data_IF_265892449549
#
_entry.id   IF_265892449549
#
_cell.length_a   1.000
_cell.length_b   1.000
_cell.length_c   1.000
_cell.angle_alpha   90.00
_cell.angle_beta   90.00
_cell.angle_gamma   90.00
#
_symmetry.space_group_name_H-M   'P 1'
#
loop_
_entity.id
_entity.type
_entity.pdbx_description
1 polymer ?
#
# COMPACT_ATOMS: atom_id res chain seq x y z
N UNK A 1 -12.85 -2.10 -15.61
CA UNK A 1 -13.20 -3.75 -15.78
C UNK A 1 -12.10 -4.33 -15.27
N UNK A 2 -11.95 -4.70 -14.23
CA UNK A 2 -11.29 -5.61 -13.61
C UNK A 2 -11.60 -6.63 -13.75
N UNK A 3 -10.78 -7.84 -14.53
CA UNK A 3 -10.94 -9.35 -14.55
C UNK A 3 -10.53 -10.00 -13.60
N UNK A 4 -12.23 -10.74 -12.86
CA UNK A 4 -12.49 -11.47 -12.03
C UNK A 4 -11.26 -12.85 -12.63
N UNK A 5 -10.43 -13.30 -12.27
CA UNK A 5 -9.39 -14.37 -12.23
C UNK A 5 -9.63 -15.46 -11.56
N UNK A 6 -10.76 -15.46 -10.21
CA UNK A 6 -11.15 -16.99 -9.25
C UNK A 6 -12.42 -17.36 -9.69
N UNK A 7 -12.33 -18.25 -9.75
CA UNK A 7 -13.90 -19.57 -9.92
C UNK A 7 -14.04 -18.52 -8.53
N UNK A 8 -15.65 -18.51 -9.00
CA UNK A 8 -16.59 -17.74 -7.39
C UNK A 8 -16.44 -19.21 -6.69
N UNK A 9 -16.16 -20.61 -7.01
CA UNK A 9 -16.72 -21.86 -6.42
C UNK A 9 -15.49 -22.03 -5.23
N UNK A 10 -14.71 -21.31 -4.93
CA UNK A 10 -13.31 -21.12 -4.48
C UNK A 10 -13.31 -20.29 -3.44
N UNK A 11 -14.27 -19.48 -2.72
CA UNK A 11 -13.99 -18.79 -2.24
C UNK A 11 -15.14 -18.92 -0.80
N UNK A 12 -14.48 -19.08 0.09
CA UNK A 12 -14.77 -19.78 1.31
C UNK A 12 -15.20 -18.16 2.23
N UNK A 13 -16.81 -18.24 1.96
CA UNK A 13 -17.12 -16.83 2.95
C UNK A 13 -17.12 -17.51 4.26
N UNK A 14 -16.17 -16.30 4.95
CA UNK A 14 -16.05 -16.14 6.47
C UNK A 14 -17.38 -16.40 7.05
N UNK A 15 -17.43 -17.17 7.80
CA UNK A 15 -18.12 -17.79 9.12
C UNK A 15 -18.62 -16.59 9.93
N UNK A 16 -17.39 -15.45 10.37
CA UNK A 16 -18.05 -14.82 11.00
C UNK A 16 -17.47 -13.07 10.40
N UNK A 17 -18.05 -12.05 10.49
CA UNK A 17 -17.89 -10.89 10.14
C UNK A 17 -16.46 -10.55 10.54
N UNK A 18 -15.71 -10.83 9.35
CA UNK A 18 -14.45 -10.19 9.18
C UNK A 18 -13.98 -8.98 9.89
N UNK A 19 -13.48 -8.16 10.54
CA UNK A 19 -13.37 -7.19 11.32
C UNK A 19 -11.68 -7.19 11.21
N UNK A 20 -11.08 -5.87 9.90
CA UNK A 20 -9.70 -6.06 10.28
C UNK A 20 -9.71 -4.63 10.91
N UNK A 21 -8.84 -4.71 11.90
CA UNK A 21 -7.79 -3.14 12.72
C UNK A 21 -7.03 -2.39 11.88
N UNK A 22 -7.57 -1.01 11.45
CA UNK A 22 -6.69 -0.05 11.11
C UNK A 22 -6.12 0.79 12.15
N UNK A 23 -6.33 1.00 13.39
CA UNK A 23 -4.92 1.39 14.31
C UNK A 23 -5.20 0.82 15.36
N UNK A 24 -3.93 0.54 15.95
CA UNK A 24 -3.90 0.19 17.32
C UNK A 24 -3.86 0.97 18.50
N UNK A 25 -3.78 2.32 18.11
CA UNK A 25 -4.33 3.22 19.48
C UNK A 25 -5.61 4.01 19.41
N UNK A 26 -6.35 3.97 18.46
CA UNK A 26 -7.64 3.83 18.82
C UNK A 26 -9.07 3.36 18.78
N UNK A 27 -8.10 1.76 18.23
CA UNK A 27 -8.83 0.69 17.95
C UNK A 27 -10.11 1.08 16.45
N UNK A 28 -9.60 2.14 15.87
CA UNK A 28 -10.33 2.23 14.46
C UNK A 28 -10.64 1.05 13.79
N UNK A 29 -11.21 0.06 13.07
CA UNK A 29 -11.50 -0.92 12.29
C UNK A 29 -12.12 -0.47 11.10
N UNK A 30 -12.35 -1.79 10.16
CA UNK A 30 -12.84 -2.33 9.28
C UNK A 30 -13.51 -3.51 9.30
N UNK A 31 -14.69 -2.76 8.76
CA UNK A 31 -15.55 -4.06 9.16
C UNK A 31 -16.61 -4.27 7.08
N UNK A 32 -16.72 -5.22 7.37
CA UNK A 32 -17.09 -6.01 5.84
C UNK A 32 -18.34 -6.53 6.17
N UNK A 33 -19.81 -5.92 6.04
CA UNK A 33 -21.27 -6.65 6.30
C UNK A 33 -21.54 -7.17 5.14
N UNK A 34 -21.44 -8.53 4.46
CA UNK A 34 -21.85 -8.49 3.53
C UNK A 34 -22.94 -10.10 4.05
N UNK A 35 -23.72 -10.15 3.26
CA UNK A 35 -24.71 -11.60 3.47
C UNK A 35 -24.42 -12.26 3.09
N UNK A 36 -24.12 -13.75 3.94
CA UNK A 36 -23.59 -14.83 3.64
C UNK A 36 -24.78 -15.06 1.69
N UNK A 37 -23.77 -15.20 0.90
CA UNK A 37 -24.91 -16.22 -0.32
C UNK A 37 -24.24 -17.40 -0.22
N UNK A 38 -25.54 -18.22 0.02
CA UNK A 38 -25.42 -19.74 -0.18
C UNK A 38 -25.23 -20.29 -1.24
N UNK A 39 -23.97 -20.65 -2.07
CA UNK A 39 -23.46 -20.97 -3.40
C UNK A 39 -24.34 -22.06 -3.74
N UNK A 40 -23.97 -22.81 -2.69
CA UNK A 40 -24.17 -24.49 -3.35
C UNK A 40 -25.69 -24.32 -3.75
N UNK A 41 -26.86 -23.44 -3.53
CA UNK A 41 -27.50 -23.91 -3.14
C UNK A 41 -28.77 -22.39 -4.84
N UNK A 42 -27.47 -21.54 -4.53
CA UNK A 42 -27.83 -20.32 -5.96
C UNK A 42 -27.33 -21.28 -7.67
N UNK A 43 -26.58 -21.99 -7.08
CA UNK A 43 -25.54 -22.61 -8.53
C UNK A 43 -26.86 -23.80 -8.93
N UNK A 44 -27.39 -24.50 -7.59
CA UNK A 44 -28.63 -25.88 -7.91
C UNK A 44 -29.91 -24.69 -8.82
N UNK A 45 -30.07 -23.63 -7.87
CA UNK A 45 -31.53 -22.91 -8.72
C UNK A 45 -30.92 -22.63 -10.29
N UNK A 46 -29.65 -22.20 -10.39
CA UNK A 46 -29.10 -21.98 -11.48
C UNK A 46 -29.01 -22.86 -12.55
N UNK A 47 -28.64 -23.87 -12.68
CA UNK A 47 -28.35 -24.97 -13.17
C UNK A 47 -30.40 -25.55 -14.00
N UNK A 48 -31.02 -25.70 -12.74
CA UNK A 48 -32.26 -26.28 -13.25
C UNK A 48 -33.30 -25.41 -14.21
N UNK A 49 -32.81 -24.18 -14.81
CA UNK A 49 -33.39 -22.73 -15.37
C UNK A 49 -34.45 -21.66 -14.35
N UNK A 50 -34.16 -22.44 -13.18
CA UNK A 50 -34.65 -21.16 -12.25
C UNK A 50 -34.38 -19.80 -12.61
N UNK A 51 -35.69 -19.27 -12.82
CA UNK A 51 -35.58 -17.28 -13.10
C UNK A 51 -36.20 -16.83 -11.47
N UNK A 52 -35.72 -15.73 -11.03
CA UNK A 52 -35.92 -15.35 -9.72
C UNK A 52 -36.84 -14.28 -10.25
N UNK A 53 -38.06 -14.04 -9.52
CA UNK A 53 -38.84 -12.81 -10.09
C UNK A 53 -40.05 -12.72 -8.84
N UNK A 54 -40.53 -11.27 -9.22
CA UNK A 54 -41.26 -10.30 -7.88
C UNK A 54 -40.51 -9.83 -6.72
N UNK A 55 -40.77 -10.45 -5.55
CA UNK A 55 -39.37 -10.08 -4.63
C UNK A 55 -38.99 -10.54 -4.14
N UNK A 56 -38.79 -12.07 -5.00
CA UNK A 56 -36.70 -12.48 -5.01
C UNK A 56 -36.02 -11.48 -6.20
N UNK A 57 -36.70 -10.96 -7.10
CA UNK A 57 -35.51 -10.52 -7.76
C UNK A 57 -35.09 -9.03 -7.14
N UNK A 58 -36.22 -7.96 -6.33
CA UNK A 58 -35.64 -6.98 -5.93
C UNK A 58 -34.74 -7.27 -4.97
N UNK A 59 -35.21 -8.48 -3.67
CA UNK A 59 -34.05 -9.06 -3.01
C UNK A 59 -32.70 -9.08 -3.47
N UNK A 60 -32.37 -9.92 -4.49
CA UNK A 60 -30.92 -10.22 -5.42
C UNK A 60 -30.76 -8.68 -5.85
N UNK A 61 -31.55 -7.52 -6.24
CA UNK A 61 -31.34 -6.26 -6.99
C UNK A 61 -30.64 -5.67 -5.67
N UNK A 62 -31.01 -5.69 -4.76
CA UNK A 62 -30.93 -4.93 -3.18
C UNK A 62 -29.20 -5.67 -2.91
N UNK A 63 -29.50 -6.68 -2.93
CA UNK A 63 -27.89 -7.60 -2.18
C UNK A 63 -26.63 -7.13 -3.19
N UNK A 64 -27.08 -7.13 -4.56
CA UNK A 64 -25.92 -6.54 -5.42
C UNK A 64 -25.34 -4.88 -5.34
N UNK A 65 -26.37 -3.97 -4.66
CA UNK A 65 -26.42 -2.64 -4.59
C UNK A 65 -25.64 -2.53 -3.17
N UNK A 66 -25.71 -3.71 -2.01
CA UNK A 66 -25.20 -3.50 -0.77
C UNK A 66 -23.63 -3.97 -0.90
N UNK A 67 -23.60 -5.51 -1.67
CA UNK A 67 -22.63 -5.42 -2.30
C UNK A 67 -21.09 -4.62 -2.88
N UNK A 68 -21.86 -3.63 -3.83
CA UNK A 68 -21.18 -2.77 -4.40
C UNK A 68 -20.71 -1.44 -3.44
N UNK A 69 -21.72 -1.24 -2.48
CA UNK A 69 -21.64 -0.41 -1.96
C UNK A 69 -20.38 -0.56 -0.90
N UNK A 70 -20.41 -2.00 -0.31
CA UNK A 70 -19.34 -2.22 0.48
C UNK A 70 -18.01 -2.28 -0.20
N UNK A 71 -18.25 -2.98 -1.74
CA UNK A 71 -16.44 -3.05 -2.25
C UNK A 71 -15.94 -1.72 -2.77
N UNK A 72 -16.89 -0.05 -2.80
CA UNK A 72 -16.52 1.04 -2.90
C UNK A 72 -15.88 1.66 -1.35
N UNK A 73 -16.89 1.42 -0.19
CA UNK A 73 -16.49 1.79 0.89
C UNK A 73 -14.67 0.93 0.81
N UNK A 74 -14.40 -0.15 0.98
CA UNK A 74 -13.04 -1.13 0.71
C UNK A 74 -12.09 0.04 -0.44
N UNK A 75 -12.53 -0.04 -1.56
CA UNK A 75 -11.57 0.70 -2.52
C UNK A 75 -11.18 2.47 -1.59
N UNK A 76 -11.87 2.91 -1.01
CA UNK A 76 -11.75 4.40 -0.24
C UNK A 76 -11.03 4.05 0.57
N UNK A 77 -11.09 2.87 1.46
CA UNK A 77 -10.43 2.53 3.03
C UNK A 77 -8.91 2.04 2.64
N UNK A 78 -8.81 1.93 1.39
CA UNK A 78 -7.56 1.07 0.32
C UNK A 78 -7.24 2.14 0.20
N UNK A 79 -7.50 3.65 -0.50
CA UNK A 79 -6.80 4.69 -1.01
C UNK A 79 -5.96 5.49 0.10
N UNK A 80 -7.02 4.95 1.11
CA UNK A 80 -6.63 6.43 2.39
C UNK A 80 -5.49 5.63 3.23
N UNK A 81 -5.35 4.18 3.05
CA UNK A 81 -4.14 3.65 3.53
C UNK A 81 -3.24 4.17 2.95
N UNK A 82 -3.06 3.87 1.55
CA UNK A 82 -1.40 3.29 0.72
C UNK A 82 -1.26 5.12 0.73
N UNK A 83 -2.12 6.22 0.85
CA UNK A 83 -2.01 7.97 1.02
C UNK A 83 -0.99 7.44 2.45
N UNK A 84 -1.59 7.05 3.37
CA UNK A 84 -1.00 7.33 4.79
C UNK A 84 0.33 6.65 4.99
N UNK A 85 0.23 5.27 3.93
CA UNK A 85 1.73 4.38 4.17
C UNK A 85 3.04 5.59 3.16
N UNK A 86 2.62 5.91 2.66
CA UNK A 86 3.52 6.68 1.36
C UNK A 86 3.89 8.06 2.02
N UNK A 87 2.75 8.46 3.03
CA UNK A 87 3.32 9.90 4.09
C UNK A 87 4.39 9.42 5.05
N UNK A 88 4.52 8.15 5.62
CA UNK A 88 4.96 7.80 6.54
C UNK A 88 6.60 7.15 5.91
N UNK A 89 6.42 6.71 4.88
CA UNK A 89 7.40 6.38 4.14
C UNK A 89 8.38 7.69 3.32
N UNK A 90 7.78 9.14 3.07
CA UNK A 90 8.32 10.25 3.17
C UNK A 90 8.87 10.59 4.39
N UNK A 91 8.54 9.80 5.68
CA UNK A 91 8.93 10.82 6.89
C UNK A 91 10.24 10.00 7.42
N UNK A 92 10.22 8.38 7.22
CA UNK A 92 11.14 7.97 7.07
C UNK A 92 12.44 8.40 6.27
N UNK A 93 12.51 8.72 5.09
CA UNK A 93 13.16 9.26 4.35
C UNK A 93 13.72 10.53 5.16
N UNK A 94 13.05 11.39 5.46
CA UNK A 94 13.40 13.06 5.94
C UNK A 94 14.34 12.19 7.35
N UNK A 95 13.78 11.74 7.85
CA UNK A 95 14.81 11.19 9.12
C UNK A 95 16.38 10.47 8.84
N UNK A 96 16.19 9.12 7.49
CA UNK A 96 17.26 9.54 6.95
C UNK A 96 18.43 10.28 6.73
N UNK A 97 18.15 11.30 6.05
CA UNK A 97 18.48 12.52 5.52
C UNK A 97 19.26 13.59 6.84
N UNK A 98 18.60 13.58 7.70
CA UNK A 98 18.80 14.13 9.00
C UNK A 98 19.57 13.48 9.77
N UNK A 99 19.59 12.15 9.84
CA UNK A 99 20.77 10.87 10.25
C UNK A 99 21.99 11.49 9.75
N UNK A 100 21.77 11.60 8.58
CA UNK A 100 23.64 11.27 7.42
C UNK A 100 24.03 12.72 7.86
N UNK A 101 22.91 13.90 7.49
CA UNK A 101 23.53 14.94 7.81
C UNK A 101 24.30 15.49 9.33
N UNK A 102 23.69 14.95 10.24
CA UNK A 102 24.57 14.81 11.78
C UNK A 102 25.60 13.87 11.72
N UNK A 103 25.80 12.75 11.19
CA UNK A 103 27.25 11.87 10.85
C UNK A 103 27.87 12.77 10.12
N UNK A 104 27.84 13.51 9.20
CA UNK A 104 28.55 14.09 8.26
C UNK A 104 29.40 15.19 9.05
N UNK A 105 28.62 16.10 9.77
CA UNK A 105 28.88 16.99 11.07
C UNK A 105 29.98 16.45 12.28
N UNK A 106 29.31 15.16 12.70
CA UNK A 106 30.20 14.03 13.59
C UNK A 106 31.86 13.95 12.97
N UNK A 107 31.77 13.50 11.59
CA UNK A 107 32.80 13.08 10.64
C UNK A 107 34.20 13.76 11.17
N UNK A 108 35.20 13.26 11.59
CA UNK A 108 36.61 13.54 11.42
C UNK A 108 37.25 14.12 10.63
N UNK A 109 36.75 14.23 9.50
CA UNK A 109 37.18 15.07 8.05
C UNK A 109 37.44 15.89 8.19
N UNK A 110 36.60 17.13 8.91
CA UNK A 110 37.25 18.00 9.36
C UNK A 110 38.56 18.14 10.13
N UNK A 111 39.08 17.30 10.57
CA UNK A 111 40.40 17.04 11.07
C UNK A 111 41.29 17.05 10.23
N UNK A 112 41.47 16.49 9.13
CA UNK A 112 42.36 16.07 7.91
C UNK A 112 43.48 16.79 7.73
N UNK A 113 44.38 16.54 7.28
CA UNK A 113 45.29 17.94 6.23
C UNK A 113 44.54 17.41 5.23
N UNK A 114 44.85 19.11 3.96
CA UNK A 114 43.95 19.21 3.37
C UNK A 114 44.70 18.68 1.44
N UNK A 115 45.75 17.70 2.02
CA UNK A 115 46.67 17.27 1.20
C UNK A 115 45.79 15.90 0.67
N UNK A 116 45.66 15.30 2.35
CA UNK A 116 44.59 14.01 2.40
C UNK A 116 43.60 13.66 1.71
N UNK A 117 42.86 15.45 1.93
CA UNK A 117 40.76 15.61 1.36
C UNK A 117 41.52 15.38 -0.04
N UNK A 118 42.26 16.14 -0.67
CA UNK A 118 42.68 16.21 -2.14
C UNK A 118 42.61 14.73 -2.86
N UNK A 119 43.59 14.15 -1.95
CA UNK A 119 44.07 12.87 -2.08
C UNK A 119 42.54 11.79 -2.13
N UNK A 120 41.70 11.80 -0.81
CA UNK A 120 40.64 10.83 -0.94
C UNK A 120 39.99 11.43 -2.44
N UNK A 121 39.65 12.80 -2.24
CA UNK A 121 38.74 13.28 -3.55
C UNK A 121 39.44 12.71 -4.82
N UNK A 122 40.16 12.75 -5.33
CA UNK A 122 41.08 12.51 -6.60
C UNK A 122 40.85 10.93 -6.57
N UNK A 123 41.32 9.92 -5.85
CA UNK A 123 40.50 8.75 -5.52
C UNK A 123 39.09 8.18 -5.62
N UNK A 124 38.10 9.17 -5.22
CA UNK A 124 36.62 8.49 -5.52
C UNK A 124 36.18 9.22 -6.28
N UNK A 125 36.20 10.63 -6.89
CA UNK A 125 35.51 10.88 -7.85
C UNK A 125 36.49 11.38 -9.14
N UNK A 126 37.68 11.19 -9.18
CA UNK A 126 38.53 11.29 -10.42
C UNK A 126 39.14 9.84 -10.71
N UNK A 127 39.09 8.84 -9.84
CA UNK A 127 39.92 7.61 -10.09
C UNK A 127 38.42 7.08 -10.54
N UNK A 128 38.92 5.97 -11.90
CA UNK A 128 37.98 5.61 -12.64
C UNK A 128 37.25 4.29 -11.88
N UNK A 129 36.81 4.65 -10.89
CA UNK A 129 35.86 3.84 -10.41
C UNK A 129 34.61 4.31 -9.59
N UNK A 130 34.65 5.43 -10.88
CA UNK A 130 32.87 6.46 -10.87
C UNK A 130 31.81 5.32 -10.98
N UNK A 131 31.54 4.43 -10.44
CA UNK A 131 29.50 4.36 -10.13
C UNK A 131 29.28 5.82 -10.45
N UNK A 132 28.65 6.39 -11.70
CA UNK A 132 28.11 7.70 -11.87
C UNK A 132 26.88 7.92 -10.37
N UNK A 133 27.37 9.04 -9.99
CA UNK A 133 26.73 9.90 -8.61
C UNK A 133 27.13 11.43 -9.24
N UNK A 134 27.01 11.94 -10.40
CA UNK A 134 27.44 12.86 -10.66
C UNK A 134 25.97 13.66 -11.48
N UNK A 135 24.96 13.54 -11.13
CA UNK A 135 23.34 14.28 -11.47
C UNK A 135 22.82 14.61 -10.40
N UNK A 136 23.39 15.76 -9.75
CA UNK A 136 22.45 16.68 -8.67
C UNK A 136 23.42 17.11 -7.34
N UNK A 137 24.47 17.70 -7.61
CA UNK A 137 24.58 18.52 -6.24
C UNK A 137 25.10 20.05 -7.21
N UNK A 138 23.98 20.53 -7.57
CA UNK A 138 23.94 21.98 -7.56
C UNK A 138 23.88 22.67 -6.04
N UNK A 139 25.53 23.14 -5.39
CA UNK A 139 25.85 24.19 -4.93
C UNK A 139 25.51 24.02 -2.60
N UNK A 140 27.49 23.13 -3.39
CA UNK A 140 27.65 22.99 -1.98
C UNK A 140 29.16 24.37 -1.87
N UNK A 141 29.07 25.34 -1.37
CA UNK A 141 29.68 26.19 -1.34
C UNK A 141 30.53 26.19 -0.03
N UNK A 142 31.83 25.49 -0.04
CA UNK A 142 32.39 25.49 1.43
C UNK A 142 32.86 26.48 1.80
#
# INVERSE_FOLDING_TARGET
MAHFSGSIAQHDWPKERVSTRLCAKCGDSFQMDLHELKYDETIRRVRSGYSPYGLERALYSKLLEDAQEEMDRCQTELRRLQELSKAMEAQQELLGTYMAGIRCMMSPIYKLPQEMLGEIFQYICCGGMGVNLASAVDGIIW
#
